data_IF_747862623302
#
_entry.id   IF_747862623302
#
_cell.length_a   1.000
_cell.length_b   1.000
_cell.length_c   1.000
_cell.angle_alpha   90.00
_cell.angle_beta   90.00
_cell.angle_gamma   90.00
#
_symmetry.space_group_name_H-M   'P 1'
#
loop_
_entity.id
_entity.type
_entity.pdbx_description
1 polymer ?
#
# COMPACT_ATOMS: atom_id res chain seq x y z
N UNK A 1 5.16 18.83 -1.38
CA UNK A 1 6.02 18.52 -2.84
C UNK A 1 4.49 17.04 -3.13
N UNK A 2 3.85 16.80 -1.89
CA UNK A 2 3.18 15.22 -2.24
C UNK A 2 2.06 15.51 -3.06
N UNK A 3 0.83 16.63 -2.20
CA UNK A 3 -0.28 17.62 -2.96
C UNK A 3 -0.06 17.51 -4.08
N UNK A 4 0.87 18.75 -4.63
CA UNK A 4 1.37 19.44 -6.29
C UNK A 4 1.51 18.05 -7.17
N UNK A 5 2.42 16.97 -6.81
CA UNK A 5 2.77 15.91 -7.74
C UNK A 5 1.41 14.89 -8.10
N UNK A 6 0.85 14.49 -6.61
CA UNK A 6 -0.48 14.65 -6.65
C UNK A 6 -1.83 14.68 -7.74
N UNK A 7 -1.81 16.26 -8.17
CA UNK A 7 -2.89 16.88 -8.46
C UNK A 7 -2.07 16.92 -10.05
N UNK A 8 -0.63 16.98 -10.17
CA UNK A 8 -0.05 16.63 -11.47
C UNK A 8 -0.19 15.93 -12.26
N UNK A 9 0.09 14.45 -11.63
CA UNK A 9 -0.44 13.59 -11.82
C UNK A 9 -1.72 12.83 -12.44
N UNK A 10 -2.67 13.35 -11.76
CA UNK A 10 -4.04 13.10 -12.06
C UNK A 10 -4.37 13.88 -13.26
N UNK A 11 -3.90 15.18 -13.41
CA UNK A 11 -4.44 15.81 -14.56
C UNK A 11 -3.74 15.58 -15.92
N UNK A 12 -2.56 15.33 -15.85
CA UNK A 12 -1.47 14.34 -16.71
C UNK A 12 -2.63 12.84 -17.47
N UNK A 13 -2.63 12.08 -16.54
CA UNK A 13 -3.62 10.82 -17.04
C UNK A 13 -4.81 11.75 -17.97
N UNK A 14 -5.44 12.60 -16.81
CA UNK A 14 -7.00 12.81 -17.18
C UNK A 14 -6.80 13.40 -18.85
N UNK A 15 -5.73 14.25 -19.23
CA UNK A 15 -5.47 15.56 -20.29
C UNK A 15 -5.12 14.05 -21.18
N UNK A 16 -4.40 12.83 -20.90
CA UNK A 16 -3.84 11.92 -22.01
C UNK A 16 -4.97 10.87 -22.58
N UNK A 17 -6.39 11.31 -21.60
CA UNK A 17 -7.40 10.59 -21.97
C UNK A 17 -8.02 9.72 -21.22
N UNK A 18 -6.97 9.18 -20.33
CA UNK A 18 -7.57 8.11 -19.23
C UNK A 18 -8.82 8.61 -18.39
N UNK A 19 -9.83 7.63 -18.86
CA UNK A 19 -10.98 7.72 -17.71
C UNK A 19 -10.46 6.40 -16.34
N UNK A 20 -10.14 7.77 -14.95
CA UNK A 20 -9.99 6.89 -13.81
C UNK A 20 -11.05 6.71 -12.92
N UNK A 21 -11.15 5.48 -13.11
CA UNK A 21 -12.61 4.75 -11.88
C UNK A 21 -12.21 5.01 -10.91
N UNK A 22 -11.47 3.95 -10.32
CA UNK A 22 -10.92 3.91 -8.80
C UNK A 22 -9.39 4.10 -8.66
N UNK A 23 -8.82 4.84 -7.59
CA UNK A 23 -7.94 5.32 -6.74
C UNK A 23 -7.64 4.99 -5.37
N UNK A 24 -6.61 4.15 -5.22
CA UNK A 24 -6.10 3.95 -4.04
C UNK A 24 -5.01 4.55 -3.49
N UNK A 25 -5.10 5.09 -2.05
CA UNK A 25 -3.84 6.42 -1.66
C UNK A 25 -3.97 5.58 -0.11
N UNK A 26 -2.95 6.16 -0.04
CA UNK A 26 -2.79 6.37 1.89
C UNK A 26 -4.02 7.15 2.52
N UNK A 27 -4.03 6.72 4.16
CA UNK A 27 -4.74 7.91 4.49
C UNK A 27 -4.53 9.73 4.74
N UNK A 28 -3.83 10.04 3.73
CA UNK A 28 -3.76 11.85 3.67
C UNK A 28 -4.62 12.34 3.81
N UNK A 29 -4.74 13.39 4.99
CA UNK A 29 -6.03 14.20 4.93
C UNK A 29 -6.09 15.18 3.80
N UNK A 30 -5.02 15.84 3.37
CA UNK A 30 -5.25 16.62 1.89
C UNK A 30 -5.48 15.67 1.00
N UNK A 31 -4.90 14.97 0.29
CA UNK A 31 -5.32 13.78 -0.57
C UNK A 31 -6.75 13.56 -0.63
N UNK A 32 -6.69 12.97 0.97
CA UNK A 32 -8.55 12.64 0.70
C UNK A 32 -9.28 14.03 0.31
N UNK A 33 -9.06 15.20 0.99
CA UNK A 33 -9.76 16.59 0.27
C UNK A 33 -9.60 16.88 -0.84
N UNK A 34 -8.60 16.70 -1.65
CA UNK A 34 -8.45 16.84 -3.05
C UNK A 34 -9.80 16.04 -3.67
N UNK A 35 -9.57 14.69 -3.48
CA UNK A 35 -10.16 13.41 -4.07
C UNK A 35 -11.74 14.14 -3.80
N UNK A 36 -12.18 14.82 -2.80
CA UNK A 36 -13.36 15.02 -2.24
C UNK A 36 -13.86 16.05 -3.26
N UNK A 37 -12.91 16.72 -3.53
CA UNK A 37 -12.95 18.41 -4.07
C UNK A 37 -12.75 18.63 -5.48
N UNK A 38 -12.06 17.93 -5.93
CA UNK A 38 -11.59 17.88 -7.45
C UNK A 38 -11.76 17.06 -8.21
N UNK A 39 -11.92 15.57 -7.83
CA UNK A 39 -12.10 14.21 -8.81
C UNK A 39 -13.02 13.40 -8.01
N UNK A 40 -14.52 14.03 -7.54
CA UNK A 40 -15.14 13.63 -6.86
C UNK A 40 -16.04 12.17 -7.62
N UNK A 41 -15.71 12.00 -8.94
CA UNK A 41 -16.23 10.93 -9.96
C UNK A 41 -15.03 9.66 -9.70
N UNK A 42 -14.25 9.44 -9.11
CA UNK A 42 -13.31 8.84 -8.95
C UNK A 42 -13.38 8.39 -7.50
N UNK A 43 -13.48 7.34 -7.66
CA UNK A 43 -13.53 6.55 -6.31
C UNK A 43 -12.98 6.08 -5.61
N UNK A 44 -12.64 6.79 -4.60
CA UNK A 44 -11.36 6.68 -3.94
C UNK A 44 -11.68 5.58 -2.47
N UNK A 45 -10.48 4.86 -2.71
CA UNK A 45 -10.07 3.38 -1.84
C UNK A 45 -9.18 4.12 -0.85
N UNK A 46 -8.73 3.21 0.19
CA UNK A 46 -7.64 3.52 0.89
C UNK A 46 -6.63 1.86 0.83
N UNK A 47 -5.40 1.70 0.94
CA UNK A 47 -4.76 0.65 1.22
C UNK A 47 -5.29 -0.09 2.37
N UNK A 48 -5.91 -1.26 2.47
CA UNK A 48 -5.82 -2.31 3.73
C UNK A 48 -5.18 -2.47 4.07
N UNK A 49 -3.60 -2.60 3.76
CA UNK A 49 -2.50 -2.59 4.72
C UNK A 49 -2.27 -1.50 6.01
N UNK A 50 -2.23 -0.16 5.08
CA UNK A 50 -1.79 1.11 5.49
C UNK A 50 -3.00 1.24 6.89
N UNK A 51 -4.57 0.97 6.75
CA UNK A 51 -5.44 0.56 7.73
C UNK A 51 -5.19 -0.27 9.02
N UNK A 52 -5.25 -1.63 8.29
CA UNK A 52 -4.62 -2.92 9.14
C UNK A 52 -3.79 -2.39 10.04
N UNK A 53 -2.51 -1.88 9.66
CA UNK A 53 -1.34 -1.57 10.73
C UNK A 53 -1.73 -0.48 11.40
N UNK A 54 -2.38 0.56 11.08
CA UNK A 54 -2.92 1.36 11.91
C UNK A 54 -4.19 1.15 13.40
N UNK A 55 -4.92 -0.17 12.90
CA UNK A 55 -6.03 -0.82 13.95
C UNK A 55 -4.66 -1.62 14.41
N UNK A 56 -3.96 -2.25 14.53
CA UNK A 56 -2.92 -2.83 15.26
C UNK A 56 -2.01 -2.32 15.99
N UNK A 57 -1.51 -1.01 15.73
CA UNK A 57 -0.90 -0.47 16.17
C UNK A 57 -1.94 0.59 17.75
N UNK A 58 -3.08 0.78 17.25
CA UNK A 58 -3.81 1.11 18.31
C UNK A 58 -4.36 -0.46 19.23
N UNK A 59 -4.55 -1.44 18.71
CA UNK A 59 -5.07 -2.07 19.57
C UNK A 59 -3.90 -2.32 20.45
N UNK A 60 -2.81 -2.34 20.04
CA UNK A 60 -1.06 -2.81 20.86
C UNK A 60 -0.88 -1.94 22.15
N UNK A 61 -1.46 -0.53 21.88
CA UNK A 61 -1.73 0.01 22.77
C UNK A 61 -2.55 0.47 24.12
N UNK A 62 -3.59 -0.20 23.51
CA UNK A 62 -4.73 -1.00 24.22
C UNK A 62 -4.55 -2.14 25.04
N UNK A 63 -3.91 -2.82 24.89
CA UNK A 63 -3.51 -4.23 24.91
C UNK A 63 -2.21 -3.98 26.26
N UNK A 64 -1.08 -2.73 26.26
CA UNK A 64 -0.96 -2.56 27.56
C UNK A 64 -1.27 -2.15 28.86
N UNK A 65 -2.92 -1.78 28.75
CA UNK A 65 -3.56 -1.66 29.90
C UNK A 65 -3.99 -2.88 30.52
N UNK A 66 -3.68 -2.27 32.36
CA UNK A 66 -4.03 -3.72 33.52
C UNK A 66 -5.52 -4.36 32.72
N UNK A 67 -5.49 -5.92 32.25
CA UNK A 67 -6.88 -6.09 32.06
C UNK A 67 -7.08 -6.58 30.81
N UNK A 68 -6.31 -6.01 30.15
CA UNK A 68 -6.69 -5.68 27.98
C UNK A 68 -5.52 -6.59 27.82
N UNK A 69 -4.38 -7.61 28.18
CA UNK A 69 -3.42 -7.97 27.96
C UNK A 69 -3.90 -9.52 26.66
N UNK A 70 -5.33 -9.59 27.32
CA UNK A 70 -5.94 -10.76 26.25
C UNK A 70 -6.37 -10.51 24.78
N UNK A 71 -6.12 -9.08 24.37
CA UNK A 71 -6.22 -8.23 23.26
C UNK A 71 -5.19 -8.91 22.47
N UNK A 72 -3.77 -9.09 22.59
CA UNK A 72 -2.83 -9.46 21.91
C UNK A 72 -3.06 -10.85 21.53
N UNK A 73 -3.81 -11.80 22.01
CA UNK A 73 -3.88 -13.13 21.16
C UNK A 73 -4.93 -13.39 20.00
N UNK A 74 -5.64 -11.84 19.88
CA UNK A 74 -6.13 -11.65 19.02
C UNK A 74 -6.15 -10.96 17.78
N UNK A 75 -5.22 -10.09 17.96
CA UNK A 75 -4.61 -9.36 16.82
C UNK A 75 -4.05 -9.92 15.73
N UNK A 76 -3.53 -11.22 15.49
CA UNK A 76 -3.51 -12.17 14.06
C UNK A 76 -5.08 -12.26 13.24
N UNK A 77 -6.26 -12.28 14.39
CA UNK A 77 -7.15 -12.95 13.65
C UNK A 77 -7.70 -11.51 13.20
N UNK A 78 -7.79 -10.16 14.18
CA UNK A 78 -8.26 -9.08 14.09
C UNK A 78 -7.96 -8.39 12.90
N UNK A 79 -6.88 -8.55 12.33
CA UNK A 79 -5.90 -7.81 11.66
C UNK A 79 -6.67 -8.88 10.17
N UNK A 80 -6.40 -10.08 10.06
CA UNK A 80 -6.69 -11.49 9.27
C UNK A 80 -8.27 -10.91 8.86
N UNK A 81 -9.16 -11.15 9.73
CA UNK A 81 -10.55 -10.47 9.48
C UNK A 81 -10.90 -9.22 8.87
N UNK A 82 -10.15 -8.14 9.06
CA UNK A 82 -10.10 -6.69 8.37
C UNK A 82 -9.95 -7.31 6.59
N UNK A 83 -9.09 -7.86 6.31
CA UNK A 83 -8.43 -8.27 4.43
C UNK A 83 -9.51 -9.32 4.29
N UNK A 84 -10.27 -10.15 5.29
CA UNK A 84 -11.34 -11.23 4.35
C UNK A 84 -12.33 -9.78 4.70
N UNK A 85 -12.92 -9.41 5.64
CA UNK A 85 -13.90 -8.81 5.22
C UNK A 85 -14.03 -7.75 3.82
N UNK A 86 -12.84 -7.47 3.94
CA UNK A 86 -12.68 -6.25 2.43
C UNK A 86 -12.84 -7.05 1.04
N UNK A 87 -11.94 -8.08 1.18
CA UNK A 87 -11.83 -9.08 0.03
C UNK A 87 -13.42 -9.67 -0.18
N UNK A 88 -14.02 -10.06 0.34
CA UNK A 88 -15.49 -10.64 0.35
C UNK A 88 -17.03 -9.45 0.65
N UNK A 89 -16.80 -8.84 0.45
CA UNK A 89 -17.63 -7.49 0.25
C UNK A 89 -18.21 -7.95 -0.92
N UNK A 90 -17.75 -7.76 -1.70
CA UNK A 90 -18.30 -7.94 -3.24
C UNK A 90 -18.42 -6.75 -3.71
N UNK A 91 -17.73 -5.25 -3.30
CA UNK A 91 -17.92 -4.15 -3.47
C UNK A 91 -19.11 -3.29 -2.40
N UNK A 92 -19.48 -4.01 -1.23
CA UNK A 92 -20.75 -3.74 -0.70
C UNK A 92 -20.33 -3.15 0.42
N UNK A 93 -20.37 -1.44 0.64
CA UNK A 93 -19.94 -1.00 1.69
C UNK A 93 -20.57 -1.50 3.30
N UNK A 94 -21.85 -1.79 3.19
CA UNK A 94 -22.33 -2.31 4.23
C UNK A 94 -22.10 -3.45 4.68
N UNK A 95 -22.00 -4.10 3.81
CA UNK A 95 -21.69 -5.91 4.26
C UNK A 95 -20.25 -5.69 4.79
N UNK A 96 -19.50 -4.95 3.99
CA UNK A 96 -18.22 -4.59 4.43
C UNK A 96 -17.67 -4.30 6.10
N UNK A 97 -19.01 -2.84 6.28
CA UNK A 97 -18.98 -2.52 7.81
C UNK A 97 -19.31 -3.71 8.69
N UNK A 98 -20.78 -4.35 8.86
CA UNK A 98 -21.38 -5.06 9.36
C UNK A 98 -20.70 -6.61 9.41
N UNK A 99 -19.83 -6.51 8.68
CA UNK A 99 -18.58 -7.71 8.43
C UNK A 99 -17.56 -7.69 9.78
N UNK A 100 -17.26 -6.35 9.65
CA UNK A 100 -15.96 -5.99 10.32
C UNK A 100 -16.55 -5.43 11.86
N UNK A 101 -17.55 -5.04 11.81
CA UNK A 101 -18.48 -4.97 13.36
C UNK A 101 -18.33 -6.51 14.39
N UNK A 102 -18.73 -7.59 13.38
CA UNK A 102 -19.00 -8.80 13.62
C UNK A 102 -18.08 -9.64 14.78
N UNK A 103 -16.73 -8.97 14.17
CA UNK A 103 -15.78 -9.76 14.91
C UNK A 103 -15.54 -8.86 16.56
N UNK A 104 -16.72 -8.01 17.20
CA UNK A 104 -16.33 -8.03 18.46
C UNK A 104 -17.42 -9.27 19.21
N UNK A 105 -18.41 -9.50 18.60
CA UNK A 105 -19.04 -10.45 18.87
C UNK A 105 -17.97 -11.97 18.44
N UNK A 106 -17.47 -12.12 17.51
CA UNK A 106 -17.13 -13.20 17.53
C UNK A 106 -15.71 -13.63 18.73
N UNK A 107 -15.22 -12.04 18.83
CA UNK A 107 -13.70 -12.54 19.89
C UNK A 107 -14.52 -13.04 21.34
N UNK A 108 -15.79 -12.81 21.49
CA UNK A 108 -16.67 -13.64 22.78
C UNK A 108 -17.26 -14.54 22.52
N UNK A 109 -17.11 -15.27 21.63
CA UNK A 109 -17.31 -17.08 20.98
C UNK A 109 -18.96 -16.65 20.63
N UNK A 110 -19.65 -15.26 20.14
CA UNK A 110 -21.19 -15.09 19.80
C UNK A 110 -21.20 -15.10 18.17
N UNK A 111 -21.41 -16.24 17.80
CA UNK A 111 -21.36 -16.72 16.00
C UNK A 111 -22.78 -15.89 15.17
N UNK A 112 -23.41 -15.60 16.21
CA UNK A 112 -25.18 -14.99 15.63
C UNK A 112 -25.28 -13.87 16.12
N UNK A 113 -25.36 -12.93 15.21
CA UNK A 113 -25.79 -12.01 15.67
C UNK A 113 -26.80 -10.69 14.51
N UNK A 114 -27.15 -9.64 15.65
CA UNK A 114 -28.09 -8.71 14.21
C UNK A 114 -27.24 -8.05 13.43
N UNK A 115 -28.10 -8.13 12.37
CA UNK A 115 -27.74 -7.35 10.67
C UNK A 115 -28.39 -7.58 10.16
N UNK A 116 -28.22 -6.28 8.88
CA UNK A 116 -29.03 -6.58 7.98
C UNK A 116 -28.56 -7.51 6.93
N UNK A 117 -27.41 -7.72 6.77
CA UNK A 117 -26.79 -8.54 5.35
C UNK A 117 -25.96 -9.26 6.13
N UNK A 118 -25.30 -9.38 6.92
CA UNK A 118 -24.30 -9.75 7.79
C UNK A 118 -24.82 -10.73 9.49
N UNK A 119 -25.29 -11.75 9.50
CA UNK A 119 -26.00 -12.31 10.36
C UNK A 119 -25.41 -12.99 11.53
N UNK A 120 -24.36 -13.48 10.62
CA UNK A 120 -23.33 -15.15 11.42
C UNK A 120 -22.14 -14.95 10.31
N UNK A 121 -21.10 -15.51 11.78
CA UNK A 121 -19.85 -15.89 11.17
C UNK A 121 -19.67 -16.90 9.65
N UNK A 122 -18.70 -16.41 9.07
CA UNK A 122 -18.52 -17.07 7.73
C UNK A 122 -17.60 -18.00 7.70
N UNK A 123 -17.57 -19.14 8.79
CA UNK A 123 -16.70 -20.15 9.14
C UNK A 123 -17.83 -21.35 9.23
N UNK A 124 -17.46 -22.78 9.00
CA UNK A 124 -18.04 -23.70 9.71
C UNK A 124 -17.98 -23.69 11.41
N UNK A 125 -19.32 -24.51 11.66
CA UNK A 125 -18.74 -24.82 13.49
C UNK A 125 -17.22 -24.79 13.88
N UNK A 126 -16.81 -24.44 15.03
CA UNK A 126 -15.25 -24.59 15.63
C UNK A 126 -15.60 -25.76 16.02
N UNK A 127 -14.86 -26.67 15.86
CA UNK A 127 -14.71 -27.52 16.48
C UNK A 127 -14.35 -27.85 18.01
N UNK A 128 -15.12 -28.44 18.74
CA UNK A 128 -14.67 -28.15 20.39
C UNK A 128 -13.76 -28.25 20.70
N UNK A 129 -12.74 -28.99 20.02
CA UNK A 129 -10.89 -29.29 20.84
C UNK A 129 -10.54 -28.04 20.55
N UNK A 130 -10.81 -27.55 19.08
CA UNK A 130 -10.30 -25.74 18.85
C UNK A 130 -10.50 -24.61 19.76
N UNK A 131 -11.96 -24.95 19.86
CA UNK A 131 -12.81 -23.88 20.64
C UNK A 131 -11.99 -23.40 22.18
N UNK A 132 -12.11 -25.00 22.86
CA UNK A 132 -11.56 -25.09 23.90
C UNK A 132 -10.08 -24.76 24.20
N UNK A 133 -8.80 -24.44 23.12
CA UNK A 133 -7.92 -23.84 23.01
C UNK A 133 -7.58 -22.65 22.82
N UNK A 134 -9.06 -21.97 22.26
CA UNK A 134 -8.97 -20.67 22.06
C UNK A 134 -9.21 -19.61 22.99
N UNK A 135 -8.53 -18.70 23.11
CA UNK A 135 -8.14 -17.75 24.09
C UNK A 135 -9.91 -16.37 24.42
N UNK A 136 -10.61 -16.99 23.99
CA UNK A 136 -11.74 -16.30 24.19
C UNK A 136 -11.85 -15.12 25.25
N UNK A 137 -12.47 -13.89 24.86
CA UNK A 137 -12.22 -12.27 25.43
C UNK A 137 -13.54 -13.14 26.34
N UNK A 138 -13.38 -12.53 27.97
CA UNK A 138 -15.22 -12.21 28.45
C UNK A 138 -15.80 -11.17 28.33
N UNK A 139 -17.32 -11.64 28.06
CA UNK A 139 -18.03 -10.47 27.29
C UNK A 139 -18.08 -9.29 28.44
N UNK A 140 -17.71 -8.08 28.05
CA UNK A 140 -17.89 -6.59 28.94
C UNK A 140 -16.45 -6.87 29.94
N UNK A 141 -15.54 -7.75 29.66
CA UNK A 141 -14.03 -7.17 30.46
C UNK A 141 -13.88 -5.80 29.82
N UNK A 142 -12.74 -5.52 30.36
CA UNK A 142 -12.13 -4.38 29.87
C UNK A 142 -11.20 -4.60 28.21
N UNK A 143 -10.71 -5.89 28.06
CA UNK A 143 -10.21 -5.93 26.90
C UNK A 143 -11.71 -5.85 25.98
N UNK A 144 -12.50 -6.84 26.36
CA UNK A 144 -13.65 -6.26 25.27
C UNK A 144 -13.97 -5.13 25.00
N UNK A 145 -14.07 -4.13 26.03
CA UNK A 145 -14.06 -2.97 25.89
C UNK A 145 -13.33 -2.27 25.16
N UNK A 146 -12.13 -2.07 25.30
CA UNK A 146 -11.21 -1.80 24.58
C UNK A 146 -10.82 -2.15 23.12
N UNK A 147 -11.22 -3.40 22.92
CA UNK A 147 -11.60 -3.47 21.53
C UNK A 147 -12.70 -3.07 20.81
N UNK A 148 -14.11 -3.16 21.75
CA UNK A 148 -15.29 -2.52 21.05
C UNK A 148 -14.83 -0.66 20.96
N UNK A 149 -14.15 -0.37 21.85
CA UNK A 149 -14.07 1.12 21.39
C UNK A 149 -12.59 1.64 20.07
N UNK A 150 -11.77 1.12 19.73
CA UNK A 150 -11.29 0.25 18.49
C UNK A 150 -12.14 0.29 17.30
N UNK A 151 -12.67 -0.52 17.06
CA UNK A 151 -13.50 -1.37 15.87
C UNK A 151 -15.01 -0.63 15.59
N UNK A 152 -15.69 0.00 16.82
CA UNK A 152 -16.55 0.38 16.46
C UNK A 152 -16.63 2.37 16.25
N UNK A 153 -15.21 2.44 15.78
CA UNK A 153 -14.84 4.24 16.07
C UNK A 153 -15.34 4.86 15.20
N UNK A 154 -16.25 5.55 15.39
CA UNK A 154 -16.91 6.53 14.18
C UNK A 154 -15.93 6.51 12.50
N UNK A 155 -14.91 7.18 13.26
CA UNK A 155 -13.54 7.45 11.98
C UNK A 155 -13.10 6.44 11.29
N UNK A 156 -12.84 5.60 11.97
CA UNK A 156 -12.77 4.23 11.52
C UNK A 156 -13.70 3.73 10.70
N UNK A 157 -14.45 3.47 11.02
CA UNK A 157 -15.96 3.46 10.31
C UNK A 157 -15.93 3.48 9.40
N UNK A 158 -16.28 4.90 9.05
CA UNK A 158 -15.65 5.65 7.68
C UNK A 158 -14.74 5.45 6.94
N UNK A 159 -13.43 5.20 7.42
CA UNK A 159 -12.22 4.91 6.24
C UNK A 159 -12.53 3.11 6.04
N UNK A 160 -13.14 2.65 6.81
CA UNK A 160 -13.38 0.83 6.74
C UNK A 160 -14.00 1.02 5.36
N UNK A 161 -15.63 1.64 5.16
CA UNK A 161 -16.07 2.37 3.80
C UNK A 161 -15.53 2.10 2.97
N UNK A 162 -14.39 2.71 2.68
CA UNK A 162 -13.49 2.98 1.48
C UNK A 162 -12.18 1.87 1.53
N UNK A 163 -12.57 0.75 2.24
CA UNK A 163 -11.73 -0.31 1.48
C UNK A 163 -12.59 -1.69 0.51
N UNK A 164 -13.93 -0.93 0.02
CA UNK A 164 -14.54 -2.23 -0.03
C UNK A 164 -14.65 -2.56 -1.93
N UNK A 165 -13.33 -1.70 -2.46
CA UNK A 165 -12.59 -2.75 -3.84
C UNK A 165 -10.94 -2.93 -3.75
N UNK A 166 -10.72 -4.05 -2.01
CA UNK A 166 -9.98 -4.50 -1.74
C UNK A 166 -8.57 -4.19 -2.44
N UNK A 167 -8.05 -2.66 -2.09
CA UNK A 167 -6.68 -2.05 -3.13
C UNK A 167 -5.89 -2.48 -1.99
N UNK A 168 -4.84 -2.36 -2.32
CA UNK A 168 -3.33 -3.08 -2.01
C UNK A 168 -2.48 -2.84 -2.59
N UNK A 169 -1.43 -2.62 -1.90
CA UNK A 169 -0.15 -1.36 -2.20
C UNK A 169 1.39 -2.79 -2.49
N UNK A 170 0.50 -3.90 -2.55
CA UNK A 170 1.67 -5.38 -3.02
C UNK A 170 2.77 -4.89 -3.88
N UNK A 171 1.95 -4.90 -5.39
CA UNK A 171 2.33 -4.43 -7.05
C UNK A 171 3.24 -3.47 -6.71
N UNK A 172 2.82 -2.45 -6.24
CA UNK A 172 3.83 -1.08 -6.31
C UNK A 172 5.19 -1.65 -5.12
N UNK A 173 5.24 -2.37 -4.16
CA UNK A 173 6.46 -1.98 -3.43
C UNK A 173 7.26 -3.22 -4.23
N UNK A 174 6.88 -4.04 -5.15
CA UNK A 174 7.77 -5.13 -6.13
C UNK A 174 8.01 -3.95 -7.18
N UNK A 175 7.53 -2.90 -7.78
CA UNK A 175 7.65 -2.08 -8.80
C UNK A 175 8.88 -1.17 -8.04
N UNK A 176 8.41 -0.58 -6.51
CA UNK A 176 9.83 -0.15 -5.58
C UNK A 176 10.82 -0.57 -5.78
N UNK A 177 11.29 -2.10 -5.33
CA UNK A 177 12.45 -3.37 -5.23
C UNK A 177 12.66 -3.54 -6.65
N UNK A 178 12.44 -3.36 -7.48
CA UNK A 178 12.71 -2.95 -9.42
C UNK A 178 13.23 -1.95 -9.25
N UNK A 179 12.66 -0.80 -9.57
CA UNK A 179 13.30 0.52 -9.47
C UNK A 179 14.72 0.84 -8.81
N UNK A 180 14.94 0.63 -7.70
CA UNK A 180 16.14 0.53 -6.69
C UNK A 180 17.37 -0.20 -7.35
N UNK A 181 17.53 -1.56 -8.42
CA UNK A 181 18.34 -1.98 -9.25
C UNK A 181 18.70 -1.38 -9.94
N UNK A 182 17.53 -0.42 -10.69
CA UNK A 182 18.04 0.64 -12.08
C UNK A 182 18.69 1.74 -11.56
N UNK A 183 18.06 2.04 -10.40
CA UNK A 183 18.22 3.45 -9.64
C UNK A 183 18.77 3.68 -7.91
N UNK A 184 20.01 2.96 -8.09
CA UNK A 184 19.79 2.58 -6.51
C UNK A 184 20.45 4.05 -5.96
N UNK A 185 19.65 4.09 -4.46
CA UNK A 185 19.86 5.07 -3.32
C UNK A 185 21.21 5.90 -3.12
N UNK A 186 22.40 5.04 -3.35
CA UNK A 186 23.76 5.21 -2.91
C UNK A 186 24.89 5.77 -4.11
N UNK A 187 23.93 5.55 -5.37
CA UNK A 187 24.33 6.14 -6.64
C UNK A 187 24.24 7.25 -6.98
N UNK A 188 24.51 8.64 -7.29
CA UNK A 188 24.15 9.79 -8.01
C UNK A 188 24.06 9.82 -9.47
N UNK A 189 22.87 10.38 -9.72
CA UNK A 189 22.55 10.42 -10.76
C UNK A 189 21.80 11.83 -11.79
N UNK A 190 22.95 12.09 -13.06
CA UNK A 190 21.69 13.40 -13.49
C UNK A 190 20.16 12.85 -13.89
N UNK A 191 19.71 13.61 -14.34
CA UNK A 191 18.15 13.63 -14.75
C UNK A 191 18.32 12.96 -15.86
N UNK A 192 19.30 12.93 -17.09
CA UNK A 192 19.54 12.17 -18.23
C UNK A 192 19.39 10.40 -17.56
N UNK A 193 20.21 10.05 -17.16
CA UNK A 193 20.34 9.13 -16.35
C UNK A 193 19.12 8.86 -15.39
N UNK A 194 18.65 9.27 -14.83
CA UNK A 194 17.47 8.62 -13.88
C UNK A 194 15.95 8.67 -14.74
N UNK A 195 16.14 9.49 -16.11
CA UNK A 195 14.91 9.12 -16.50
C UNK A 195 15.11 8.51 -17.40
N UNK A 196 16.20 7.80 -18.02
CA UNK A 196 16.84 6.55 -18.70
C UNK A 196 16.08 5.13 -18.08
N UNK A 197 17.17 5.46 -17.02
CA UNK A 197 17.02 4.28 -15.76
C UNK A 197 15.45 3.96 -14.86
N UNK A 198 14.70 4.88 -15.20
CA UNK A 198 13.49 5.21 -14.42
C UNK A 198 12.75 4.14 -15.73
N UNK A 199 12.79 4.49 -17.01
CA UNK A 199 11.88 4.26 -18.00
C UNK A 199 12.65 2.55 -18.39
N UNK A 200 13.51 2.15 -17.95
CA UNK A 200 13.58 0.39 -18.28
C UNK A 200 13.73 -0.13 -17.00
N UNK A 201 13.48 0.90 -15.70
CA UNK A 201 12.67 -0.14 -14.87
C UNK A 201 11.41 -0.43 -15.18
N UNK A 202 10.46 0.43 -15.77
CA UNK A 202 8.91 0.24 -16.00
C UNK A 202 8.57 -0.58 -17.26
N UNK A 203 9.71 -0.38 -18.05
CA UNK A 203 9.97 -1.56 -19.28
C UNK A 203 9.91 -3.02 -18.24
N UNK A 204 10.91 -2.53 -17.86
CA UNK A 204 11.15 -4.86 -17.01
C UNK A 204 9.93 -4.61 -15.92
N UNK A 205 9.44 -3.76 -15.54
CA UNK A 205 8.16 -4.21 -14.64
C UNK A 205 6.83 -4.32 -15.82
N UNK A 206 6.61 -3.86 -16.58
CA UNK A 206 5.23 -4.29 -17.50
C UNK A 206 5.58 -5.43 -18.17
N UNK A 207 6.91 -5.79 -18.76
CA UNK A 207 7.09 -6.62 -19.34
C UNK A 207 7.08 -8.10 -18.32
N UNK A 208 7.01 -8.00 -17.51
CA UNK A 208 7.50 -9.09 -16.29
C UNK A 208 6.39 -8.89 -15.47
N UNK A 209 5.29 -8.11 -14.96
CA UNK A 209 4.17 -8.34 -14.24
C UNK A 209 3.09 -9.26 -14.78
N UNK A 210 2.85 -10.25 -13.93
CA UNK A 210 1.59 -11.28 -14.07
C UNK A 210 2.08 -12.21 -14.33
N UNK A 211 3.42 -12.54 -14.62
CA UNK A 211 3.82 -13.75 -14.18
C UNK A 211 3.05 -15.05 -13.41
N UNK A 212 2.62 -16.15 -14.70
CA UNK A 212 2.01 -17.07 -14.29
C UNK A 212 2.71 -18.27 -13.03
N UNK A 213 2.24 -18.62 -12.06
CA UNK A 213 3.03 -19.29 -11.38
C UNK A 213 3.72 -20.46 -11.52
N UNK A 214 4.54 -21.40 -11.31
CA UNK A 214 5.03 -22.16 -11.95
C UNK A 214 4.40 -23.45 -11.27
N UNK A 215 3.90 -24.44 -12.54
CA UNK A 215 3.07 -25.67 -12.34
C UNK A 215 4.35 -26.82 -12.26
N UNK A 216 4.01 -27.70 -11.44
CA UNK A 216 4.91 -29.12 -11.99
C UNK A 216 4.34 -29.73 -13.10
N UNK A 217 4.89 -31.18 -13.80
CA UNK A 217 4.54 -32.09 -14.88
C UNK A 217 3.06 -32.50 -13.88
N UNK A 218 2.75 -32.45 -12.65
CA UNK A 218 1.67 -33.05 -12.29
C UNK A 218 0.30 -31.80 -12.18
N UNK A 219 0.43 -31.10 -12.46
CA UNK A 219 -0.43 -29.63 -12.67
C UNK A 219 -0.49 -28.91 -11.17
N UNK A 220 0.50 -29.32 -10.00
CA UNK A 220 0.61 -28.69 -8.73
C UNK A 220 1.29 -27.81 -8.92
N UNK A 221 0.99 -26.35 -7.98
CA UNK A 221 1.44 -24.84 -7.87
C UNK A 221 2.88 -25.12 -7.41
N UNK A 222 3.87 -24.35 -7.59
CA UNK A 222 5.04 -24.34 -7.19
C UNK A 222 5.18 -23.46 -6.16
N UNK A 223 5.83 -23.92 -5.03
CA UNK A 223 6.13 -22.92 -4.03
C UNK A 223 7.08 -23.30 -3.17
N UNK A 224 7.98 -21.75 -2.79
CA UNK A 224 9.39 -22.36 -1.42
C UNK A 224 8.48 -21.91 -0.18
N UNK A 225 9.70 -22.39 0.77
CA UNK A 225 9.68 -22.07 1.89
C UNK A 225 10.26 -21.25 2.32
N UNK A 226 9.78 -19.88 2.76
CA UNK A 226 10.82 -19.55 3.65
C UNK A 226 10.03 -18.74 4.94
N UNK A 227 11.36 -18.38 5.97
CA UNK A 227 11.13 -17.74 7.35
C UNK A 227 11.64 -16.54 7.40
N UNK A 228 10.30 -15.58 7.10
CA UNK A 228 10.92 -13.87 7.08
C UNK A 228 11.36 -14.26 8.56
N UNK A 229 12.34 -13.16 8.60
CA UNK A 229 13.20 -12.34 10.08
C UNK A 229 12.16 -11.99 10.71
N UNK A 230 11.07 -10.95 10.20
CA UNK A 230 9.80 -10.29 10.88
C UNK A 230 9.19 -11.40 11.64
N UNK A 231 8.75 -12.40 11.15
CA UNK A 231 7.84 -13.33 11.61
C UNK A 231 8.27 -14.41 12.14
N UNK A 232 9.58 -14.94 12.48
CA UNK A 232 10.06 -16.37 12.78
C UNK A 232 9.60 -17.30 12.00
N UNK A 233 8.30 -17.36 10.99
CA UNK A 233 7.62 -18.57 10.88
C UNK A 233 7.51 -18.86 9.19
N UNK A 234 7.47 -20.11 9.20
CA UNK A 234 7.62 -20.83 7.82
C UNK A 234 6.51 -20.19 7.10
N UNK A 235 6.75 -20.02 5.92
CA UNK A 235 5.47 -19.29 5.19
C UNK A 235 5.77 -19.77 3.66
N UNK A 236 4.74 -20.44 3.26
CA UNK A 236 4.86 -20.62 1.24
C UNK A 236 4.86 -19.66 1.06
N UNK A 237 5.19 -19.89 -0.02
CA UNK A 237 5.69 -18.26 -1.12
C UNK A 237 5.77 -18.74 -2.74
N UNK A 238 4.65 -18.46 -3.36
CA UNK A 238 4.27 -19.05 -4.74
C UNK A 238 5.64 -18.71 -5.43
N UNK A 239 6.22 -19.88 -6.20
CA UNK A 239 7.59 -19.43 -7.27
C UNK A 239 6.54 -19.55 -8.82
N UNK A 240 7.37 -17.87 -9.18
CA UNK A 240 6.71 -17.82 -10.61
C UNK A 240 7.23 -17.86 -12.13
N UNK A 241 7.22 -18.13 -12.97
CA UNK A 241 7.68 -18.47 -14.23
C UNK A 241 8.68 -17.55 -14.57
N UNK A 242 9.59 -17.63 -15.25
CA UNK A 242 11.05 -17.20 -15.73
C UNK A 242 10.74 -15.81 -15.81
N UNK A 243 11.37 -14.70 -15.87
CA UNK A 243 10.82 -13.47 -16.48
C UNK A 243 11.57 -13.25 -17.86
N UNK A 244 10.85 -12.76 -18.47
CA UNK A 244 11.33 -12.18 -20.16
C UNK A 244 12.47 -11.00 -19.98
N UNK A 245 13.88 -11.36 -20.86
CA UNK A 245 14.29 -10.42 -20.65
C UNK A 245 14.58 -10.36 -22.35
N UNK A 246 14.47 -10.84 -23.51
CA UNK A 246 14.47 -10.68 -25.12
C UNK A 246 13.96 -9.02 -25.63
N UNK A 247 13.51 -8.06 -24.47
CA UNK A 247 12.91 -6.81 -24.84
C UNK A 247 15.13 -5.87 -24.39
N UNK A 248 15.70 -7.06 -23.82
CA UNK A 248 16.84 -6.19 -23.80
C UNK A 248 18.01 -6.27 -24.69
N UNK A 249 18.02 -7.35 -25.17
CA UNK A 249 18.73 -8.08 -26.45
C UNK A 249 17.82 -6.93 -28.07
N UNK A 250 16.99 -6.63 -27.86
CA UNK A 250 16.50 -5.99 -28.84
C UNK A 250 16.99 -4.68 -28.81
N UNK A 251 16.68 -4.11 -27.56
CA UNK A 251 17.63 -2.79 -27.31
C UNK A 251 19.16 -2.58 -27.43
N UNK A 252 20.16 -3.64 -26.87
CA UNK A 252 21.14 -3.92 -27.25
C UNK A 252 21.67 -3.94 -28.87
N UNK A 253 20.45 -4.38 -29.64
CA UNK A 253 20.80 -4.78 -31.01
C UNK A 253 20.64 -3.27 -32.11
N UNK A 254 19.63 -2.30 -31.05
CA UNK A 254 19.20 -0.87 -31.88
C UNK A 254 20.56 -0.19 -31.24
N UNK A 255 21.01 -0.19 -30.22
CA UNK A 255 22.22 0.55 -29.84
C UNK A 255 23.12 0.63 -30.86
N UNK A 256 23.51 -0.95 -31.04
CA UNK A 256 24.27 -1.42 -32.03
C UNK A 256 24.32 -0.61 -33.64
N UNK A 257 22.98 -0.61 -34.25
CA UNK A 257 22.51 0.31 -35.17
C UNK A 257 23.19 1.28 -35.42
N UNK A 258 22.70 2.10 -34.10
CA UNK A 258 22.55 3.13 -33.80
C UNK A 258 23.61 3.56 -33.55
N UNK A 259 25.25 3.17 -33.29
CA UNK A 259 26.65 3.45 -33.35
C UNK A 259 27.16 3.43 -35.13
N UNK A 260 26.52 2.27 -35.59
CA UNK A 260 27.09 2.09 -36.92
C UNK A 260 26.39 3.02 -37.86
N UNK A 261 25.41 3.71 -37.44
CA UNK A 261 24.74 4.52 -38.24
C UNK A 261 24.57 6.08 -37.99
N UNK A 262 25.59 6.51 -36.87
CA UNK A 262 26.07 7.65 -36.54
C UNK A 262 24.79 8.58 -36.19
N UNK A 263 23.57 8.14 -35.89
CA UNK A 263 22.30 8.88 -35.94
C UNK A 263 21.85 8.78 -34.39
N UNK A 264 22.58 9.74 -33.69
CA UNK A 264 22.49 10.11 -32.36
C UNK A 264 21.43 11.60 -32.15
N UNK A 265 19.89 11.11 -31.95
CA UNK A 265 19.32 12.63 -31.99
C UNK A 265 19.77 13.39 -31.32
N UNK A 266 20.24 14.87 -31.59
CA UNK A 266 20.56 15.68 -30.30
C UNK A 266 18.77 15.80 -29.40
N UNK A 267 19.19 15.59 -28.59
CA UNK A 267 18.15 16.24 -27.56
C UNK A 267 17.83 17.68 -27.26
N UNK A 268 17.70 18.58 -28.36
CA UNK A 268 17.50 19.58 -27.52
C UNK A 268 16.58 20.05 -26.34
N UNK A 269 17.05 20.36 -24.90
CA UNK A 269 16.91 19.97 -23.60
C UNK A 269 15.88 21.27 -23.39
N UNK A 270 15.11 20.93 -22.83
CA UNK A 270 13.93 21.91 -22.45
C UNK A 270 14.78 22.47 -21.29
N UNK A 271 14.86 23.50 -20.74
CA UNK A 271 15.47 24.10 -19.72
C UNK A 271 14.06 23.85 -18.07
N UNK A 272 14.09 22.76 -17.84
CA UNK A 272 13.18 22.50 -16.50
C UNK A 272 13.15 23.95 -15.78
N UNK A 273 12.27 24.74 -15.35
CA UNK A 273 12.48 25.88 -14.26
C UNK A 273 11.91 25.48 -13.18
N UNK A 274 12.60 26.24 -12.37
CA UNK A 274 12.76 26.13 -11.12
C UNK A 274 11.10 26.04 -10.49
N UNK A 275 11.06 24.90 -9.89
CA UNK A 275 9.55 24.18 -9.33
C UNK A 275 9.20 25.42 -7.65
N UNK A 276 9.95 26.25 -7.30
CA UNK A 276 10.08 27.05 -6.14
C UNK A 276 8.94 27.79 -6.22
N UNK A 277 7.66 27.51 -5.39
CA UNK A 277 6.76 28.58 -5.32
C UNK A 277 6.93 30.28 -5.29
N UNK A 278 8.24 30.39 -4.40
CA UNK A 278 8.90 32.04 -4.84
C UNK A 278 9.71 31.92 -5.69
N UNK A 279 10.07 33.01 -6.36
CA UNK A 279 11.44 33.56 -7.08
C UNK A 279 12.52 33.57 -6.22
N UNK A 280 13.76 33.12 -6.82
CA UNK A 280 15.11 32.89 -6.21
C UNK A 280 15.53 34.10 -5.90
N UNK A 281 15.53 34.50 -4.56
CA UNK A 281 16.46 35.57 -3.83
C UNK A 281 17.44 35.61 -4.46
N UNK A 282 18.16 37.17 -4.90
CA UNK A 282 19.28 37.19 -4.65
C UNK A 282 20.34 36.19 -3.61
N UNK A 283 21.51 35.31 -4.67
CA UNK A 283 22.81 35.18 -3.91
C UNK A 283 22.94 35.90 -3.11
N UNK A 284 23.45 37.08 -2.62
CA UNK A 284 23.92 37.92 -1.93
C UNK A 284 22.98 38.13 -0.09
N UNK A 285 21.72 38.27 -1.04
CA UNK A 285 21.11 38.41 0.43
C UNK A 285 20.45 36.98 0.96
N UNK A 286 20.74 36.06 0.59
CA UNK A 286 20.83 34.68 1.16
C UNK A 286 21.57 34.38 1.95
N UNK A 287 22.76 34.80 1.51
CA UNK A 287 24.42 34.59 1.97
C UNK A 287 24.37 35.80 3.61
N UNK A 288 24.15 37.00 3.38
CA UNK A 288 24.10 37.60 4.22
C UNK A 288 22.58 37.22 5.35
N UNK A 289 22.01 36.38 5.10
CA UNK A 289 20.58 36.21 6.07
C UNK A 289 21.39 34.58 6.77
N UNK A 290 22.36 34.00 5.94
CA UNK A 290 22.92 32.84 6.40
C UNK A 290 23.66 33.14 7.39
N UNK A 291 24.60 34.27 7.23
CA UNK A 291 25.82 34.72 7.88
C UNK A 291 25.42 35.79 9.56
N UNK A 292 24.11 36.39 9.05
CA UNK A 292 24.08 37.29 10.24
C UNK A 292 22.88 36.29 11.26
N UNK A 293 23.65 34.52 11.56
CA UNK A 293 23.15 34.43 12.72
C UNK A 293 24.69 33.91 13.80
N UNK A 294 25.51 34.11 12.80
CA UNK A 294 26.98 34.30 13.89
C UNK A 294 27.64 35.29 12.88
N UNK A 295 28.01 36.53 13.87
CA UNK A 295 29.33 37.34 13.30
C UNK A 295 30.42 36.75 12.95
N UNK A 296 31.04 36.90 12.07
CA UNK A 296 32.74 36.13 12.70
C UNK A 296 33.10 37.53 13.79
N UNK A 297 33.26 36.96 14.97
CA UNK A 297 34.02 38.10 15.44
C UNK A 297 35.68 38.26 15.03
N UNK A 298 35.93 39.26 14.04
CA UNK A 298 37.50 39.96 14.05
C UNK A 298 38.38 39.95 15.00
#
# INVERSE_FOLDING_TARGET
MEVEGFRRCMTLLLDMGFRIEVLATDRHVQIRSIMKKEFPEVQHQFDVWHLCKSIKKKLTLKAKGKGCEDLNHWMKSICNHLWWCASNCGGDKDILEESWISIVNHTVNIHSFEGKFFKQCAHTPIEPEVSDTKKWLVKDSKAHKALKEVVLDKRLRKDIRQLNEFCHTGNLEVFHSLLLKYTPKRQEFDNDQMWTRTALAVIDHNLNQNRGQKVNKGGEKAYKLVCPKATGQWVAKPVFNNKNYQWVFAMIENVLVQKETMTLPVKERAQEGNIAPLPVPSKSALIQKHFSRFEKSS
#
